data_IF_333366924260
#
_entry.id   IF_333366924260
#
_cell.length_a   1.000
_cell.length_b   1.000
_cell.length_c   1.000
_cell.angle_alpha   90.00
_cell.angle_beta   90.00
_cell.angle_gamma   90.00
#
_symmetry.space_group_name_H-M   'P 1'
#
loop_
_entity.id
_entity.type
_entity.pdbx_description
1 polymer ?
#
# COMPACT_ATOMS: atom_id res chain seq x y z
N UNK A 1 16.59 -5.77 -1.09
CA UNK A 1 15.60 -5.53 -2.15
C UNK A 1 14.68 -6.81 -1.71
N UNK A 2 13.27 -6.45 -1.98
CA UNK A 2 12.67 -7.85 -1.45
C UNK A 2 11.38 -7.76 -2.66
N UNK A 3 11.01 -8.99 -3.35
CA UNK A 3 9.99 -8.89 -4.44
C UNK A 3 8.53 -9.90 -4.49
N UNK A 4 7.87 -9.02 -4.26
CA UNK A 4 5.96 -10.24 -4.37
C UNK A 4 5.49 -10.30 -5.42
N UNK A 5 5.29 -11.25 -6.25
CA UNK A 5 4.79 -11.61 -7.11
C UNK A 5 3.29 -12.27 -7.24
N UNK A 6 2.10 -11.63 -7.90
CA UNK A 6 1.16 -12.02 -7.40
C UNK A 6 -0.18 -11.61 -8.24
N UNK A 7 -1.27 -12.31 -8.78
CA UNK A 7 -2.48 -12.53 -9.67
C UNK A 7 -3.25 -11.50 -9.12
N UNK A 8 -3.41 -10.58 -9.58
CA UNK A 8 -4.96 -9.18 -9.64
C UNK A 8 -5.88 -10.02 -9.87
N UNK A 9 -6.83 -9.26 -9.29
CA UNK A 9 -8.27 -9.95 -9.87
C UNK A 9 -9.03 -10.01 -10.96
N UNK A 10 -8.27 -9.45 -11.91
CA UNK A 10 -8.29 -9.78 -13.31
C UNK A 10 -7.35 -10.19 -13.95
N UNK A 11 -6.36 -11.35 -13.11
CA UNK A 11 -5.99 -12.30 -13.18
C UNK A 11 -4.24 -11.77 -14.50
N UNK A 12 -4.00 -10.57 -14.18
CA UNK A 12 -2.84 -10.42 -14.43
C UNK A 12 -1.95 -10.21 -13.73
N UNK A 13 -0.34 -10.40 -13.82
CA UNK A 13 0.41 -11.00 -13.09
C UNK A 13 1.36 -9.44 -12.75
N UNK A 14 1.31 -9.39 -11.41
CA UNK A 14 1.81 -8.11 -10.91
C UNK A 14 3.36 -8.34 -9.87
N UNK A 15 4.40 -7.75 -10.33
CA UNK A 15 5.74 -7.53 -9.66
C UNK A 15 5.75 -6.59 -8.70
N UNK A 16 5.67 -6.86 -7.13
CA UNK A 16 6.16 -5.80 -6.16
C UNK A 16 7.59 -5.63 -5.98
N UNK A 17 8.05 -4.37 -5.92
CA UNK A 17 9.27 -4.33 -5.58
C UNK A 17 9.74 -3.66 -4.74
N UNK A 18 9.98 -3.77 -3.36
CA UNK A 18 10.49 -2.82 -2.13
C UNK A 18 11.32 -3.11 -2.23
N UNK A 19 12.41 -1.52 -1.25
CA UNK A 19 13.65 -0.98 -1.42
C UNK A 19 14.04 -1.42 -0.59
N UNK A 20 15.58 -1.31 -0.24
CA UNK A 20 16.06 -1.76 0.66
C UNK A 20 15.91 -1.84 2.43
N UNK A 21 14.99 0.20 2.68
CA UNK A 21 14.35 0.13 4.09
C UNK A 21 13.05 0.18 3.75
N UNK A 22 12.61 -1.09 2.75
CA UNK A 22 10.90 -1.33 2.85
C UNK A 22 10.28 -0.33 2.88
N UNK A 23 10.81 1.11 2.96
CA UNK A 23 9.58 2.34 3.08
C UNK A 23 9.21 2.68 1.75
N UNK A 24 9.74 2.43 0.26
CA UNK A 24 9.02 2.67 -0.77
C UNK A 24 9.08 0.85 -1.77
N UNK A 25 7.78 0.82 -2.49
CA UNK A 25 7.42 -0.04 -3.20
C UNK A 25 7.10 0.70 -4.35
N UNK A 26 7.23 -0.32 -5.65
CA UNK A 26 6.83 -0.03 -6.91
C UNK A 26 5.90 -1.27 -7.32
N UNK A 27 5.03 -1.44 -7.98
CA UNK A 27 4.28 -2.43 -8.73
C UNK A 27 4.15 -1.92 -9.95
N UNK A 28 4.94 -3.37 -10.61
CA UNK A 28 4.94 -3.71 -12.22
C UNK A 28 4.22 -5.02 -12.59
N UNK A 29 3.79 -4.27 -14.40
CA UNK A 29 3.12 -5.21 -15.52
C UNK A 29 3.99 -5.18 -16.43
N UNK A 30 4.85 -6.01 -17.07
CA UNK A 30 5.36 -6.48 -18.21
C UNK A 30 6.09 -5.57 -18.14
N UNK A 31 7.29 -4.76 -17.01
CA UNK A 31 7.94 -4.02 -16.52
C UNK A 31 7.65 -2.71 -16.52
N UNK A 32 6.18 -2.20 -16.56
CA UNK A 32 5.56 -1.02 -17.07
C UNK A 32 5.55 -0.74 -15.21
N UNK A 33 5.82 0.73 -14.47
CA UNK A 33 5.31 0.96 -13.23
C UNK A 33 4.02 1.11 -13.61
N UNK A 34 3.06 0.55 -12.37
CA UNK A 34 1.45 1.03 -12.88
C UNK A 34 0.93 1.09 -11.20
N UNK A 35 2.05 1.78 -10.64
CA UNK A 35 1.29 1.81 -8.98
C UNK A 35 2.90 2.11 -7.82
N UNK A 36 2.85 2.64 -6.88
CA UNK A 36 3.55 3.23 -6.03
C UNK A 36 2.76 3.20 -4.47
N UNK A 37 3.83 3.10 -4.14
CA UNK A 37 3.51 3.19 -2.39
C UNK A 37 4.81 3.60 -1.31
N UNK A 38 4.38 4.84 -1.14
CA UNK A 38 5.67 5.35 0.06
C UNK A 38 5.26 5.26 1.59
N UNK A 39 6.16 5.30 2.00
CA UNK A 39 5.86 4.92 4.04
C UNK A 39 6.94 5.62 4.71
N UNK A 40 6.53 6.31 5.23
CA UNK A 40 7.75 7.11 6.60
C UNK A 40 7.54 6.33 7.56
N UNK A 41 9.37 5.94 7.97
CA UNK A 41 9.15 5.04 9.13
C UNK A 41 9.20 5.46 10.54
N UNK A 42 9.33 7.21 10.54
CA UNK A 42 8.66 7.53 11.53
C UNK A 42 10.15 7.90 12.49
N UNK A 43 11.52 7.21 11.58
CA UNK A 43 12.66 7.79 12.20
C UNK A 43 13.29 7.02 13.43
N UNK A 44 12.75 5.59 13.43
CA UNK A 44 12.54 4.62 14.91
C UNK A 44 11.51 4.09 15.18
N UNK A 45 12.06 2.56 15.75
CA UNK A 45 10.90 1.63 16.40
C UNK A 45 9.79 2.00 17.52
N UNK A 46 9.57 3.52 18.02
CA UNK A 46 8.84 3.60 18.71
C UNK A 46 7.45 4.45 17.89
N UNK A 47 7.83 4.59 17.01
CA UNK A 47 6.74 5.36 15.97
C UNK A 47 6.10 4.10 14.86
N UNK A 48 4.60 3.99 14.56
CA UNK A 48 4.21 3.11 14.00
C UNK A 48 4.15 4.66 12.70
N UNK A 49 4.65 3.29 11.27
CA UNK A 49 5.12 3.44 10.04
C UNK A 49 3.94 4.82 9.21
N UNK A 50 4.09 5.52 8.74
CA UNK A 50 2.78 5.96 8.33
C UNK A 50 2.41 6.22 6.68
N UNK A 51 1.82 6.03 6.07
CA UNK A 51 1.68 6.51 4.71
C UNK A 51 1.83 7.67 4.48
N UNK A 52 2.35 7.56 3.76
CA UNK A 52 2.62 9.09 2.71
C UNK A 52 2.63 9.48 1.29
N UNK A 53 2.34 8.23 0.96
CA UNK A 53 2.03 8.14 -0.76
C UNK A 53 1.27 6.41 -0.88
N UNK A 54 -0.08 6.68 -1.40
CA UNK A 54 -0.54 5.22 -2.16
C UNK A 54 -0.81 5.83 -3.95
N UNK A 55 -0.74 5.22 -4.63
CA UNK A 55 -0.98 5.75 -6.25
C UNK A 55 -1.02 4.13 -7.06
N UNK A 56 -2.01 4.27 -7.80
CA UNK A 56 -2.18 2.78 -8.93
C UNK A 56 -2.55 3.58 -9.68
N UNK A 57 -2.74 3.18 -11.02
CA UNK A 57 -2.58 3.91 -12.43
C UNK A 57 -4.15 3.55 -12.87
N UNK A 58 -4.65 4.70 -13.03
CA UNK A 58 -6.53 4.34 -13.43
C UNK A 58 -6.75 3.08 -14.15
N UNK A 59 -6.33 2.42 -14.77
CA UNK A 59 -6.70 1.31 -15.96
C UNK A 59 -6.23 -0.04 -15.05
N UNK A 60 -5.46 0.49 -13.77
CA UNK A 60 -5.18 -0.96 -12.48
C UNK A 60 -5.91 -0.90 -11.54
N UNK A 61 -6.56 -0.08 -11.19
CA UNK A 61 -7.57 0.40 -10.21
C UNK A 61 -8.34 -0.51 -9.97
N UNK A 62 -9.27 -0.72 -8.65
CA UNK A 62 -10.16 -1.92 -7.90
C UNK A 62 -10.01 -3.57 -8.59
N UNK A 63 -8.70 -3.89 -8.18
CA UNK A 63 -7.76 -5.07 -9.01
C UNK A 63 -7.14 -5.88 -7.37
N UNK A 64 -7.09 -4.93 -6.57
CA UNK A 64 -6.29 -5.36 -5.49
C UNK A 64 -5.11 -4.63 -5.22
N UNK A 65 -4.48 -4.09 -6.38
CA UNK A 65 -3.16 -3.78 -6.36
C UNK A 65 -2.89 -2.66 -5.11
N UNK A 66 -3.37 -1.79 -4.98
CA UNK A 66 -3.46 -1.10 -3.49
C UNK A 66 -3.38 -1.17 -2.23
N UNK A 67 -4.24 -2.77 -1.82
CA UNK A 67 -4.57 -3.04 -1.09
C UNK A 67 -3.31 -4.69 -0.56
N UNK A 68 -2.95 -5.37 -1.63
CA UNK A 68 -1.49 -5.90 -1.55
C UNK A 68 -0.33 -4.96 -1.31
N UNK A 69 -0.38 -4.24 -1.93
CA UNK A 69 0.98 -2.96 -1.82
C UNK A 69 1.04 -2.59 0.22
N UNK A 70 -0.27 -2.17 0.87
CA UNK A 70 -0.59 -1.87 2.67
C UNK A 70 -0.04 -2.85 3.29
N UNK A 71 -1.00 -4.25 2.72
CA UNK A 71 -1.16 -5.17 3.22
C UNK A 71 0.64 -6.16 3.40
N UNK A 72 1.59 -6.07 1.76
CA UNK A 72 2.74 -6.43 1.77
C UNK A 72 3.31 -5.28 2.91
N UNK A 73 3.31 -4.11 2.88
CA UNK A 73 3.92 -3.33 3.60
C UNK A 73 3.73 -3.27 5.31
N UNK A 74 2.87 -3.56 5.67
CA UNK A 74 2.32 -3.68 6.87
C UNK A 74 3.08 -5.27 7.38
N UNK A 75 3.25 -6.36 6.75
CA UNK A 75 4.26 -7.40 7.24
C UNK A 75 5.41 -7.25 7.24
N UNK A 76 6.15 -6.04 6.37
CA UNK A 76 7.22 -5.88 6.21
C UNK A 76 7.72 -5.59 7.29
N UNK A 77 7.14 -4.02 8.04
CA UNK A 77 7.20 -3.52 9.01
C UNK A 77 6.75 -4.25 10.30
N UNK A 78 6.35 -5.57 10.58
CA UNK A 78 5.41 -6.34 11.24
C UNK A 78 4.58 -5.32 12.28
N UNK A 79 3.70 -4.49 11.72
CA UNK A 79 2.70 -3.78 12.37
C UNK A 79 2.08 -3.01 11.68
N UNK A 80 0.85 -2.65 11.98
CA UNK A 80 -0.22 -1.84 11.46
C UNK A 80 0.24 -0.31 10.44
N UNK A 81 0.01 -0.18 9.52
CA UNK A 81 0.72 0.80 8.67
C UNK A 81 -0.50 2.39 9.11
N UNK A 82 0.30 3.12 9.72
CA UNK A 82 -1.01 4.20 9.84
C UNK A 82 -1.53 5.61 8.67
N UNK A 83 -2.52 5.53 8.69
CA UNK A 83 -3.62 6.24 7.34
C UNK A 83 -3.28 7.71 8.55
N UNK A 84 -2.55 8.96 8.44
CA UNK A 84 -3.21 10.44 9.31
C UNK A 84 -4.72 10.39 8.50
N UNK A 85 -5.54 11.13 9.50
CA UNK A 85 -7.06 11.48 9.20
C UNK A 85 -7.24 12.37 7.94
N UNK A 86 -6.42 12.98 8.17
CA UNK A 86 -6.56 14.21 6.62
C UNK A 86 -6.08 13.60 5.47
N UNK A 87 -5.25 12.43 5.87
CA UNK A 87 -5.21 11.79 4.06
C UNK A 87 -5.99 10.18 4.16
N UNK A 88 -7.09 9.66 5.00
CA UNK A 88 -7.96 9.59 5.10
C UNK A 88 -9.45 9.66 4.53
N UNK A 89 -9.46 10.97 4.79
CA UNK A 89 -10.57 12.23 4.21
C UNK A 89 -10.23 12.66 2.55
N UNK A 90 -8.93 12.77 2.41
CA UNK A 90 -8.53 13.04 0.99
C UNK A 90 -7.79 12.04 0.46
N UNK A 91 -7.95 11.26 -0.74
CA UNK A 91 -9.32 12.16 -1.84
C UNK A 91 -10.69 10.96 -0.99
N UNK A 92 -12.05 12.31 -0.93
CA UNK A 92 -12.69 11.59 -0.82
C UNK A 92 -13.70 10.85 -1.94
N UNK A 93 -13.45 9.74 -1.69
CA UNK A 93 -13.77 8.78 -2.96
C UNK A 93 -14.44 7.56 -1.97
N UNK A 94 -15.49 6.76 -2.70
CA UNK A 94 -15.94 5.81 -1.97
C UNK A 94 -15.08 4.33 -2.39
N UNK A 95 -13.85 4.62 -3.70
CA UNK A 95 -13.08 3.39 -3.09
C UNK A 95 -12.29 3.98 -2.26
N UNK A 96 -11.57 4.70 -1.54
CA UNK A 96 -10.37 4.94 -1.18
C UNK A 96 -11.01 4.63 0.27
N UNK A 97 -12.25 5.31 0.58
CA UNK A 97 -12.75 5.09 1.82
C UNK A 97 -12.90 3.37 2.00
N UNK A 98 -13.43 2.64 1.37
CA UNK A 98 -13.80 1.59 1.17
C UNK A 98 -12.11 0.54 1.86
N UNK A 99 -11.33 0.76 0.98
CA UNK A 99 -10.23 0.03 1.02
C UNK A 99 -9.36 0.40 2.50
N UNK A 100 -9.72 1.78 2.72
CA UNK A 100 -9.46 2.36 4.22
C UNK A 100 -9.74 1.09 5.04
N UNK A 101 -11.21 0.84 4.80
CA UNK A 101 -11.89 0.50 6.01
C UNK A 101 -11.77 -1.33 6.37
N UNK A 102 -11.58 -1.91 4.77
CA UNK A 102 -11.27 -2.98 4.57
C UNK A 102 -9.84 -3.28 5.28
N UNK A 103 -9.02 -2.35 4.95
CA UNK A 103 -7.28 -2.70 5.79
C UNK A 103 -7.32 -2.75 7.27
N UNK A 104 -8.65 -1.66 7.58
CA UNK A 104 -8.39 -1.46 9.01
C UNK A 104 -9.38 -2.55 10.03
N UNK A 105 -10.21 -3.20 9.29
CA UNK A 105 -10.53 -4.80 9.43
C UNK A 105 -10.17 -6.06 9.80
N UNK A 106 -8.80 -5.84 8.72
CA UNK A 106 -8.16 -7.11 8.06
C UNK A 106 -6.71 -6.35 9.08
N UNK A 107 -7.11 -5.11 10.15
CA UNK A 107 -5.61 -4.88 10.82
C UNK A 107 -4.38 -4.35 10.48
N UNK A 108 -4.32 -4.66 8.78
CA UNK A 108 -3.22 -3.87 8.23
C UNK A 108 -3.09 -2.27 8.48
N UNK A 109 -4.45 -1.83 8.75
CA UNK A 109 -4.25 -0.53 8.79
C UNK A 109 -4.49 -0.04 9.99
N UNK A 110 -4.19 1.80 10.48
CA UNK A 110 -4.73 2.47 11.86
C UNK A 110 -5.00 3.74 11.35
N UNK A 111 -6.21 4.35 11.18
CA UNK A 111 -6.56 5.18 11.13
C UNK A 111 -6.12 6.30 12.45
N UNK A 112 -5.31 7.53 12.42
CA UNK A 112 -5.42 8.32 13.98
C UNK A 112 -5.14 9.58 12.63
#
# INVERSE_FOLDING_TARGET
>A
MHVVVFRDRCERVIRIEFDDARATAVAYRDDEAIGALCIDDGGGAARSPSLTRLYVEPAYRRSGIAHTLLACASREFGRPIRIDAGAREWPDTPAWATLCRCLEYEGLVVVR
#
